data_IF_526700259030
#
_entry.id   IF_526700259030
#
_cell.length_a   1.000
_cell.length_b   1.000
_cell.length_c   1.000
_cell.angle_alpha   90.00
_cell.angle_beta   90.00
_cell.angle_gamma   90.00
#
_symmetry.space_group_name_H-M   'P 1'
#
loop_
_entity.id
_entity.type
_entity.pdbx_description
1 polymer ?
#
# COMPACT_ATOMS: atom_id res chain seq x y z
N UNK A 1 25.16 23.57 -22.71
CA UNK A 1 24.10 22.95 -22.66
C UNK A 1 24.38 21.82 -21.77
N UNK A 2 23.01 21.86 -20.74
CA UNK A 2 23.13 21.01 -20.21
C UNK A 2 22.10 20.02 -20.44
N UNK A 3 23.08 18.58 -20.67
CA UNK A 3 21.87 17.83 -20.81
C UNK A 3 20.67 17.21 -20.14
N UNK A 4 19.92 17.11 -21.22
CA UNK A 4 18.31 17.04 -20.70
C UNK A 4 18.07 15.75 -19.63
N UNK A 5 18.87 14.75 -19.97
CA UNK A 5 19.23 13.71 -19.23
C UNK A 5 19.23 14.30 -17.37
N UNK A 6 20.16 15.15 -17.35
CA UNK A 6 20.84 15.88 -16.08
C UNK A 6 19.74 16.54 -15.52
N UNK A 7 18.86 17.42 -16.54
CA UNK A 7 17.85 18.11 -15.54
C UNK A 7 16.19 17.15 -15.10
N UNK A 8 16.71 16.16 -15.94
CA UNK A 8 15.30 15.25 -15.66
C UNK A 8 15.56 14.43 -14.35
N UNK A 9 16.50 13.81 -13.92
CA UNK A 9 16.92 13.22 -12.90
C UNK A 9 17.01 14.35 -11.77
N UNK A 10 17.58 15.63 -12.05
CA UNK A 10 18.01 16.48 -11.29
C UNK A 10 16.79 17.41 -10.21
N UNK A 11 15.46 17.96 -11.58
CA UNK A 11 15.13 18.75 -11.14
C UNK A 11 13.38 18.07 -11.88
N UNK A 12 13.13 17.13 -12.24
CA UNK A 12 12.01 16.78 -12.87
C UNK A 12 11.77 15.88 -11.41
N UNK A 13 12.62 14.62 -11.52
CA UNK A 13 12.79 13.56 -10.87
C UNK A 13 12.17 13.78 -9.29
N UNK A 14 12.73 14.61 -8.08
CA UNK A 14 12.50 14.70 -7.03
C UNK A 14 11.24 15.85 -7.03
N UNK A 15 11.06 16.48 -8.05
CA UNK A 15 9.56 17.57 -8.25
C UNK A 15 8.52 16.59 -8.07
N UNK A 16 8.40 15.66 -8.84
CA UNK A 16 7.41 14.55 -8.88
C UNK A 16 7.43 13.32 -8.11
N UNK A 17 8.24 12.95 -7.58
CA UNK A 17 8.76 11.74 -6.75
C UNK A 17 7.69 11.84 -5.21
N UNK A 18 6.98 13.05 -4.79
CA UNK A 18 5.95 12.92 -3.81
C UNK A 18 4.67 12.36 -4.73
N UNK A 19 4.46 12.39 -5.54
CA UNK A 19 3.59 11.93 -6.40
C UNK A 19 3.78 10.37 -7.27
N UNK A 20 4.95 10.25 -7.39
CA UNK A 20 5.41 8.53 -7.69
C UNK A 20 5.13 7.88 -6.52
N UNK A 21 5.55 8.13 -5.61
CA UNK A 21 5.60 7.43 -4.26
C UNK A 21 3.77 7.21 -3.86
N UNK A 22 2.89 8.17 -3.92
CA UNK A 22 1.45 8.20 -3.55
C UNK A 22 0.69 7.07 -4.46
N UNK A 23 1.21 7.41 -6.12
CA UNK A 23 0.55 6.49 -6.78
C UNK A 23 1.32 4.94 -7.05
N UNK A 24 2.37 4.88 -6.33
CA UNK A 24 3.63 3.47 -6.00
C UNK A 24 2.40 2.98 -4.77
N UNK A 25 2.03 3.56 -3.87
CA UNK A 25 1.38 3.17 -2.58
C UNK A 25 0.10 2.89 -2.90
N UNK A 26 -1.16 3.44 -4.00
CA UNK A 26 -2.34 3.28 -4.06
C UNK A 26 -1.96 2.01 -5.00
N UNK A 27 -1.29 2.03 -6.22
CA UNK A 27 -1.15 0.77 -7.08
C UNK A 27 -1.26 -0.74 -6.15
N UNK A 28 0.18 -0.87 -5.49
CA UNK A 28 0.42 -1.61 -4.40
C UNK A 28 -0.72 -1.89 -3.54
N UNK A 29 -1.51 -1.22 -2.81
CA UNK A 29 -2.31 -1.31 -2.21
C UNK A 29 -3.68 -2.64 -2.91
N UNK A 30 -3.98 -1.56 -4.34
CA UNK A 30 -5.40 -1.71 -4.92
C UNK A 30 -4.53 -3.73 -5.61
N UNK A 31 -3.68 -3.39 -5.85
CA UNK A 31 -2.79 -5.02 -6.29
C UNK A 31 -3.48 -6.16 -5.25
N UNK A 32 -2.74 -5.59 -4.00
CA UNK A 32 -2.90 -6.75 -2.72
C UNK A 32 -4.12 -6.88 -2.58
N UNK A 33 -4.97 -6.09 -2.58
CA UNK A 33 -6.46 -6.44 -1.85
C UNK A 33 -7.47 -7.29 -3.33
N UNK A 34 -6.73 -7.58 -4.59
CA UNK A 34 -7.77 -8.54 -5.46
C UNK A 34 -7.29 -9.87 -5.10
N UNK A 35 -7.98 -9.99 -4.31
CA UNK A 35 -8.11 -11.85 -4.20
C UNK A 35 -9.01 -12.43 -5.22
N UNK A 36 -9.63 -11.89 -5.99
CA UNK A 36 -10.79 -12.39 -6.95
C UNK A 36 -9.76 -12.97 -8.22
N UNK A 37 -9.18 -11.77 -8.71
CA UNK A 37 -7.94 -12.15 -9.53
C UNK A 37 -7.00 -13.42 -9.23
N UNK A 38 -6.57 -13.14 -8.45
CA UNK A 38 -5.64 -14.06 -7.89
C UNK A 38 -6.37 -15.77 -7.83
N UNK A 39 -7.21 -15.56 -7.38
CA UNK A 39 -7.80 -16.82 -7.31
C UNK A 39 -8.87 -17.66 -8.61
N UNK A 40 -9.04 -17.26 -9.63
CA UNK A 40 -9.52 -17.18 -10.86
C UNK A 40 -8.69 -17.57 -11.52
N UNK A 41 -7.41 -16.54 -11.71
CA UNK A 41 -6.51 -16.52 -12.52
C UNK A 41 -4.73 -16.99 -12.49
N UNK A 42 -4.76 -17.26 -11.21
CA UNK A 42 -3.05 -17.41 -10.64
C UNK A 42 -2.89 -18.91 -10.66
N UNK A 43 -3.89 -19.84 -10.98
CA UNK A 43 -3.71 -21.16 -10.85
C UNK A 43 -3.00 -22.07 -9.81
N UNK A 44 -1.60 -22.35 -9.92
CA UNK A 44 -1.27 -22.84 -8.67
C UNK A 44 -0.54 -22.16 -7.90
N UNK A 45 -0.01 -20.85 -8.18
CA UNK A 45 1.03 -19.90 -7.42
C UNK A 45 0.14 -19.37 -6.31
N UNK A 46 0.88 -19.78 -5.06
CA UNK A 46 0.17 -19.14 -3.71
C UNK A 46 0.93 -18.14 -3.93
N UNK A 47 -0.45 -16.73 -3.61
CA UNK A 47 -0.25 -15.53 -3.37
C UNK A 47 -0.82 -15.61 -1.81
N UNK A 48 -0.02 -14.27 -1.25
CA UNK A 48 -0.44 -14.51 0.13
C UNK A 48 -2.22 -14.50 0.70
N UNK A 49 -2.83 -13.72 0.20
CA UNK A 49 -4.76 -14.10 -0.07
C UNK A 49 -5.03 -15.48 -0.40
N UNK A 50 -4.79 -16.19 -0.78
CA UNK A 50 -4.58 -17.48 -1.70
C UNK A 50 -4.38 -18.50 -0.33
N UNK A 51 -2.71 -18.15 0.36
CA UNK A 51 -2.47 -18.84 1.86
C UNK A 51 -3.45 -18.91 2.53
N UNK A 52 -4.25 -17.34 2.83
CA UNK A 52 -4.99 -17.27 3.90
C UNK A 52 -6.14 -17.91 3.82
N UNK A 53 -6.68 -18.20 2.75
CA UNK A 53 -7.86 -18.93 1.98
C UNK A 53 -8.04 -20.11 2.32
N UNK A 54 -6.83 -20.99 1.48
CA UNK A 54 -6.66 -21.82 1.89
C UNK A 54 -6.72 -23.08 3.16
N UNK A 55 -6.11 -21.74 4.01
CA UNK A 55 -5.80 -22.04 5.79
C UNK A 55 -7.11 -22.12 6.58
N UNK A 56 -7.99 -21.61 5.78
CA UNK A 56 -9.61 -21.20 6.60
C UNK A 56 -10.29 -22.28 6.38
N UNK A 57 -10.13 -23.27 5.10
CA UNK A 57 -10.65 -24.60 5.39
C UNK A 57 -10.14 -25.78 6.13
N UNK A 58 -8.72 -25.75 6.81
CA UNK A 58 -8.21 -26.52 7.53
C UNK A 58 -8.33 -26.06 9.02
N UNK A 59 -9.54 -26.44 9.85
CA UNK A 59 -10.07 -26.37 11.04
C UNK A 59 -8.81 -26.31 12.39
N UNK A 60 -7.33 -26.60 11.99
CA UNK A 60 -6.65 -26.56 12.73
C UNK A 60 -5.64 -25.30 12.71
N UNK A 61 -6.21 -24.37 11.33
CA UNK A 61 -4.95 -23.35 11.24
C UNK A 61 -5.63 -21.98 11.31
N UNK A 62 -6.83 -22.31 11.73
CA UNK A 62 -7.75 -20.89 12.70
C UNK A 62 -6.81 -19.91 13.07
N UNK A 63 -6.31 -20.42 14.43
CA UNK A 63 -5.45 -19.54 15.35
C UNK A 63 -4.74 -19.33 14.07
N UNK A 64 -3.66 -19.54 13.47
CA UNK A 64 -2.93 -18.92 12.67
C UNK A 64 -3.63 -17.71 11.41
N UNK A 65 -4.38 -17.81 10.65
CA UNK A 65 -4.83 -17.26 10.12
C UNK A 65 -5.75 -15.93 10.82
N UNK A 66 -6.09 -16.08 12.03
CA UNK A 66 -6.67 -15.20 12.70
C UNK A 66 -5.70 -15.03 13.53
N UNK A 67 -4.93 -14.77 13.79
CA UNK A 67 -3.21 -13.82 14.23
C UNK A 67 -2.94 -12.95 12.71
N UNK A 68 -2.81 -13.87 11.41
CA UNK A 68 -2.47 -12.44 10.47
C UNK A 68 -3.38 -11.67 10.13
N UNK A 69 -4.89 -11.94 10.04
CA UNK A 69 -5.96 -10.95 10.17
C UNK A 69 -5.87 -9.88 10.98
N UNK A 70 -5.70 -10.26 12.21
CA UNK A 70 -5.42 -9.25 13.10
C UNK A 70 -4.19 -8.06 13.00
N UNK A 71 -3.03 -9.04 12.31
CA UNK A 71 -1.80 -8.18 12.01
C UNK A 71 -1.72 -7.27 11.04
N UNK A 72 -2.78 -7.93 10.21
CA UNK A 72 -2.73 -6.99 8.65
C UNK A 72 -3.74 -5.66 8.78
N UNK A 73 -4.69 -5.88 9.78
CA UNK A 73 -5.67 -5.17 10.27
C UNK A 73 -4.74 -3.69 11.04
N UNK A 74 -4.30 -4.24 11.91
CA UNK A 74 -3.42 -3.30 12.98
C UNK A 74 -2.64 -2.40 11.70
N UNK A 75 -2.01 -2.94 10.80
CA UNK A 75 -0.80 -2.61 9.77
C UNK A 75 -1.84 -1.42 9.19
N UNK A 76 -2.33 -2.12 8.54
CA UNK A 76 -3.74 -1.04 7.86
C UNK A 76 -4.47 0.00 8.27
N UNK A 77 -4.60 0.11 9.51
CA UNK A 77 -5.07 0.91 10.92
C UNK A 77 -3.74 2.27 11.34
N UNK A 78 -2.35 1.53 11.61
CA UNK A 78 -1.54 2.54 11.20
C UNK A 78 -0.69 3.01 10.39
N UNK A 79 -1.19 2.54 8.92
CA UNK A 79 -0.73 3.10 7.54
C UNK A 79 -1.72 4.58 7.60
N UNK A 80 -2.71 4.16 8.30
CA UNK A 80 -4.17 5.22 7.54
C UNK A 80 -3.75 6.16 9.05
N UNK A 81 -3.29 5.92 10.24
CA UNK A 81 -3.21 7.43 11.11
C UNK A 81 -2.12 7.69 11.26
N UNK A 82 -1.00 7.04 10.27
CA UNK A 82 0.04 7.39 9.96
C UNK A 82 0.15 8.85 8.93
N UNK A 83 -0.96 8.45 8.01
CA UNK A 83 -1.10 9.39 6.88
C UNK A 83 -2.48 10.10 7.74
N UNK A 84 -3.04 10.49 8.32
CA UNK A 84 -4.09 11.56 8.86
C UNK A 84 -3.07 12.31 9.72
N UNK A 85 -1.78 11.55 10.63
CA UNK A 85 -1.29 12.41 11.57
C UNK A 85 -0.08 13.40 10.37
N UNK A 86 0.65 12.59 9.23
CA UNK A 86 1.21 13.31 8.32
C UNK A 86 -0.08 14.78 7.62
N UNK A 87 -0.93 14.59 7.50
CA UNK A 87 -2.02 15.71 6.83
C UNK A 87 -2.54 16.32 7.22
N UNK A 88 -2.42 16.14 9.20
CA UNK A 88 -3.19 17.27 10.05
C UNK A 88 -2.06 18.50 9.81
N UNK A 89 -0.59 17.83 9.89
CA UNK A 89 0.39 18.90 9.57
C UNK A 89 0.33 19.81 8.25
N UNK A 90 -0.09 19.24 7.00
CA UNK A 90 -0.66 20.56 6.14
C UNK A 90 -2.10 21.05 6.35
N UNK A 91 -2.72 20.36 6.62
CA UNK A 91 -4.24 20.84 6.86
C UNK A 91 -4.35 22.72 7.82
N UNK A 92 -3.19 22.24 8.79
CA UNK A 92 -3.27 23.78 10.15
C UNK A 92 -2.32 24.36 9.49
N UNK A 93 -1.30 24.48 8.52
CA UNK A 93 -0.67 25.51 7.83
C UNK A 93 -1.53 26.08 7.09
N UNK A 94 -2.19 25.59 6.66
CA UNK A 94 -3.17 26.67 5.34
C UNK A 94 -4.35 27.47 5.79
N UNK A 95 -4.87 27.09 7.26
CA UNK A 95 -5.75 28.18 7.60
C UNK A 95 -5.39 28.79 8.66
N UNK A 96 -3.88 28.60 8.73
CA UNK A 96 -2.88 29.93 9.71
C UNK A 96 -2.82 31.25 8.64
N UNK A 97 -3.00 31.25 7.35
CA UNK A 97 -2.83 31.89 6.41
C UNK A 97 -3.81 32.94 5.73
N UNK A 98 -4.91 33.19 6.51
CA UNK A 98 -6.25 33.24 6.66
C UNK A 98 -6.48 34.51 8.06
#
# INVERSE_FOLDING_TARGET
GENGWWVFWRVTVPIILPGIVASLLLTFTVSFDEFVMAFFLGGNDLTLPLYVWGQLRIPRAFPVVLALGTLILLFSFALVYLGLKINKRGAIKIMDRE
#
